data_IF_747816953997
#
_entry.id   IF_747816953997
#
_cell.length_a   1.000
_cell.length_b   1.000
_cell.length_c   1.000
_cell.angle_alpha   90.00
_cell.angle_beta   90.00
_cell.angle_gamma   90.00
#
_symmetry.space_group_name_H-M   'P 1'
#
loop_
_entity.id
_entity.type
_entity.pdbx_description
1 polymer ?
#
# COMPACT_ATOMS: atom_id res chain seq x y z
N UNK A 1 -38.84 -27.49 12.35
CA UNK A 1 -38.00 -26.98 12.67
C UNK A 1 -36.69 -28.09 12.38
N UNK A 2 -35.57 -27.17 11.51
CA UNK A 2 -34.56 -28.38 10.99
C UNK A 2 -33.89 -26.91 10.75
N UNK A 3 -32.95 -26.70 11.68
CA UNK A 3 -31.46 -25.94 11.54
C UNK A 3 -30.29 -27.15 11.86
N UNK A 4 -29.45 -27.66 11.05
CA UNK A 4 -28.31 -26.67 10.60
C UNK A 4 -27.53 -27.64 9.85
N UNK A 5 -27.07 -27.53 8.54
CA UNK A 5 -26.21 -28.26 8.02
C UNK A 5 -25.10 -26.82 7.30
N UNK A 6 -24.16 -26.59 8.17
CA UNK A 6 -23.49 -25.40 7.72
C UNK A 6 -21.66 -25.83 8.48
N UNK A 7 -21.64 -26.47 9.04
CA UNK A 7 -19.98 -26.32 9.33
C UNK A 7 -19.16 -26.71 8.34
N UNK A 8 -19.26 -27.82 7.56
CA UNK A 8 -18.22 -27.63 6.48
C UNK A 8 -18.13 -27.00 5.58
N UNK A 9 -19.39 -26.53 5.04
CA UNK A 9 -19.39 -24.90 3.72
C UNK A 9 -18.28 -24.15 4.28
N UNK A 10 -18.34 -23.74 5.74
CA UNK A 10 -17.62 -22.56 6.80
C UNK A 10 -15.89 -23.37 6.50
N UNK A 11 -15.73 -24.18 6.90
CA UNK A 11 -14.42 -24.68 6.77
C UNK A 11 -13.98 -24.68 5.05
N UNK A 12 -14.48 -24.65 4.34
CA UNK A 12 -13.61 -24.49 2.88
C UNK A 12 -13.52 -22.83 2.58
N UNK A 13 -14.55 -22.02 2.91
CA UNK A 13 -14.18 -20.73 2.65
C UNK A 13 -13.16 -20.25 3.84
N UNK A 14 -12.56 -20.70 4.66
CA UNK A 14 -11.83 -20.65 5.92
C UNK A 14 -10.24 -21.29 5.51
N UNK A 15 -10.41 -22.36 4.62
CA UNK A 15 -9.16 -22.93 4.19
C UNK A 15 -8.26 -22.02 2.89
N UNK A 16 -9.46 -21.37 2.07
CA UNK A 16 -9.08 -21.11 0.88
C UNK A 16 -8.81 -19.06 1.42
N UNK A 17 -9.08 -18.67 2.54
CA UNK A 17 -8.24 -17.77 2.84
C UNK A 17 -6.73 -17.95 3.81
N UNK A 18 -6.04 -18.94 4.18
CA UNK A 18 -5.02 -19.30 4.69
C UNK A 18 -3.67 -19.35 3.73
N UNK A 19 -3.92 -19.62 2.28
CA UNK A 19 -2.92 -19.71 1.12
C UNK A 19 -2.27 -18.66 0.75
N UNK A 20 -2.83 -17.12 0.75
CA UNK A 20 -2.53 -16.12 0.02
C UNK A 20 -1.15 -15.51 0.60
N UNK A 21 0.22 -16.08 0.42
CA UNK A 21 1.63 -15.51 0.07
C UNK A 21 1.34 -14.67 -0.71
N UNK A 22 2.22 -13.78 -0.87
CA UNK A 22 2.56 -12.58 -1.58
C UNK A 22 2.38 -12.83 -2.62
N UNK A 23 1.57 -12.63 -3.74
CA UNK A 23 1.50 -12.70 -4.88
C UNK A 23 3.19 -11.92 -5.99
N UNK A 24 3.81 -12.64 -7.01
CA UNK A 24 4.64 -11.54 -7.77
C UNK A 24 3.68 -10.48 -8.30
N UNK A 25 4.72 -9.46 -7.82
CA UNK A 25 3.84 -7.63 -8.93
C UNK A 25 4.17 -7.91 -9.83
N UNK A 26 2.78 -7.00 -10.88
CA UNK A 26 3.35 -7.09 -12.10
C UNK A 26 3.91 -5.56 -11.76
N UNK A 27 4.35 -5.69 -13.54
CA UNK A 27 4.48 -3.96 -14.00
C UNK A 27 3.31 -3.11 -13.93
N UNK A 28 2.13 -3.04 -14.27
CA UNK A 28 0.84 -3.25 -13.73
C UNK A 28 0.59 -2.46 -12.54
N UNK A 29 1.14 -3.07 -11.57
CA UNK A 29 1.01 -3.24 -10.01
C UNK A 29 1.78 -1.32 -9.85
N UNK A 30 3.17 -2.26 -10.28
CA UNK A 30 4.42 -1.00 -9.89
C UNK A 30 3.74 0.29 -9.92
N UNK A 31 3.67 0.29 -11.55
CA UNK A 31 2.85 1.62 -12.71
C UNK A 31 1.84 2.26 -11.75
N UNK A 32 1.20 1.38 -11.49
CA UNK A 32 -0.19 2.12 -10.55
C UNK A 32 0.29 2.56 -8.82
N UNK A 33 0.80 1.61 -8.30
CA UNK A 33 1.39 1.92 -7.10
C UNK A 33 2.19 3.61 -7.01
N UNK A 34 3.02 3.45 -7.86
CA UNK A 34 3.79 5.09 -8.41
C UNK A 34 3.16 6.33 -8.29
N UNK A 35 1.61 5.73 -9.59
CA UNK A 35 0.70 7.29 -9.82
C UNK A 35 0.12 7.11 -8.13
N UNK A 36 -0.28 6.56 -7.65
CA UNK A 36 -1.12 6.66 -6.64
C UNK A 36 -0.25 7.34 -5.64
N UNK A 37 0.87 7.03 -5.17
CA UNK A 37 1.58 7.09 -4.45
C UNK A 37 1.75 8.85 -4.72
N UNK A 38 2.53 9.62 -6.02
CA UNK A 38 2.57 10.64 -6.40
C UNK A 38 1.71 11.74 -6.63
N UNK A 39 -0.05 10.85 -6.65
CA UNK A 39 -0.67 11.82 -6.50
C UNK A 39 -0.87 12.30 -4.66
N UNK A 40 -0.44 12.03 -3.84
CA UNK A 40 -0.05 12.25 -2.53
C UNK A 40 0.87 13.73 -2.21
N UNK A 41 1.56 13.98 -3.42
CA UNK A 41 1.90 15.05 -2.62
C UNK A 41 2.31 16.06 -4.10
N UNK A 42 1.33 15.80 -4.78
CA UNK A 42 1.17 17.10 -6.16
C UNK A 42 0.75 18.61 -5.46
N UNK A 43 -0.07 18.57 -4.39
CA UNK A 43 0.04 19.76 -3.53
C UNK A 43 1.09 19.97 -2.94
N UNK A 44 2.32 19.77 -2.92
CA UNK A 44 3.05 20.08 -2.16
C UNK A 44 4.17 20.54 -2.97
N UNK A 45 4.69 21.38 -2.25
CA UNK A 45 6.00 22.93 -2.89
C UNK A 45 6.83 21.74 -4.41
N UNK A 46 6.77 22.35 -5.50
CA UNK A 46 6.92 21.57 -6.87
C UNK A 46 7.96 20.99 -6.52
N UNK A 47 9.41 21.92 -5.75
CA UNK A 47 11.00 20.82 -5.88
C UNK A 47 10.34 19.35 -5.27
N UNK A 48 9.54 19.51 -3.95
CA UNK A 48 9.71 18.36 -3.05
C UNK A 48 8.78 17.43 -3.61
N UNK A 49 8.10 17.75 -4.67
CA UNK A 49 6.81 16.40 -5.33
C UNK A 49 7.88 16.28 -6.53
N UNK A 50 8.80 16.99 -6.84
CA UNK A 50 9.65 16.60 -8.01
C UNK A 50 10.43 15.22 -7.72
N UNK A 51 11.40 15.50 -6.32
CA UNK A 51 12.15 14.50 -6.02
C UNK A 51 11.33 13.65 -5.32
N UNK A 52 10.22 13.45 -4.95
CA UNK A 52 9.68 12.26 -4.71
C UNK A 52 9.33 11.57 -5.56
N UNK A 53 8.55 12.31 -6.72
CA UNK A 53 8.09 11.64 -7.88
C UNK A 53 9.39 10.83 -8.89
N UNK A 54 10.10 11.35 -8.59
CA UNK A 54 11.66 10.89 -9.28
C UNK A 54 12.15 9.70 -8.89
N UNK A 55 11.68 9.41 -7.36
CA UNK A 55 12.50 8.44 -6.62
C UNK A 55 11.03 7.03 -6.82
N UNK A 56 9.49 7.47 -6.78
CA UNK A 56 9.04 6.89 -7.27
C UNK A 56 8.87 5.73 -8.75
N UNK A 57 9.62 6.98 -9.71
CA UNK A 57 10.14 6.19 -10.83
C UNK A 57 11.17 5.44 -10.74
N UNK A 58 12.44 5.59 -10.09
CA UNK A 58 13.15 4.78 -10.00
C UNK A 58 12.90 3.07 -9.12
N UNK A 59 12.19 3.07 -8.04
CA UNK A 59 12.27 2.27 -7.42
C UNK A 59 11.05 1.08 -8.18
N UNK A 60 11.93 0.10 -8.35
CA UNK A 60 11.84 -1.51 -9.18
C UNK A 60 11.03 -2.66 -8.39
N UNK A 61 10.53 -2.55 -7.03
CA UNK A 61 10.22 -3.14 -6.55
C UNK A 61 9.09 -2.76 -5.75
N UNK A 62 7.82 -3.76 -5.14
CA UNK A 62 6.67 -3.07 -4.07
C UNK A 62 7.31 -2.89 -2.81
N UNK A 63 8.46 -3.68 -2.12
CA UNK A 63 9.18 -2.99 -0.86
C UNK A 63 10.11 -2.03 -1.43
N UNK A 64 10.20 -1.69 -2.12
CA UNK A 64 10.85 -0.02 -2.49
C UNK A 64 10.06 1.35 -2.58
N UNK A 65 9.00 0.46 -2.75
CA UNK A 65 7.45 1.69 -2.65
C UNK A 65 7.31 1.32 -1.52
N UNK A 66 7.11 0.41 -0.56
CA UNK A 66 6.88 0.54 0.28
C UNK A 66 7.47 1.64 1.16
N UNK A 67 8.24 1.35 1.19
CA UNK A 67 9.54 2.35 1.92
C UNK A 67 9.53 3.44 1.75
N UNK A 68 9.50 4.26 0.57
CA UNK A 68 8.72 4.81 -0.55
C UNK A 68 7.67 6.06 0.52
N UNK A 69 6.70 5.19 1.15
CA UNK A 69 5.99 5.73 1.99
C UNK A 69 6.31 7.34 3.37
N UNK A 70 7.49 7.01 4.10
CA UNK A 70 8.32 7.56 4.67
C UNK A 70 8.38 9.22 4.09
N UNK A 71 9.04 8.66 2.69
CA UNK A 71 9.16 10.38 2.13
C UNK A 71 8.26 11.02 1.92
N UNK A 72 7.12 10.27 1.13
CA UNK A 72 5.36 10.73 1.30
C UNK A 72 5.12 11.55 2.35
N UNK A 73 5.11 10.85 3.67
CA UNK A 73 5.59 11.40 5.34
C UNK A 73 5.98 12.56 5.85
N UNK A 74 7.46 12.64 5.31
CA UNK A 74 8.22 13.97 5.40
C UNK A 74 7.75 14.79 4.86
N UNK A 75 7.33 14.43 3.21
CA UNK A 75 7.09 15.64 2.15
C UNK A 75 5.56 16.07 3.04
N UNK A 76 4.71 15.19 2.93
CA UNK A 76 3.49 16.36 3.60
C UNK A 76 3.51 16.52 5.05
N UNK A 77 4.05 15.98 6.04
CA UNK A 77 4.39 16.74 6.88
C UNK A 77 5.02 18.14 7.45
N UNK A 78 6.03 17.92 6.40
CA UNK A 78 6.98 19.57 6.61
C UNK A 78 5.84 20.49 6.12
N UNK A 79 4.65 20.54 5.11
CA UNK A 79 3.73 21.15 4.52
C UNK A 79 2.19 21.36 5.07
N UNK A 80 2.06 20.35 5.90
CA UNK A 80 0.57 20.08 6.30
C UNK A 80 0.68 19.95 7.34
N UNK A 81 1.54 19.48 8.19
CA UNK A 81 1.76 18.89 9.60
C UNK A 81 1.77 16.99 9.83
N UNK A 82 2.22 16.66 10.67
CA UNK A 82 1.44 15.57 10.87
C UNK A 82 0.46 14.26 10.64
N UNK A 83 -0.47 15.35 10.97
CA UNK A 83 -1.61 13.59 11.21
C UNK A 83 -2.20 14.23 9.59
N UNK A 84 -2.10 15.23 8.75
CA UNK A 84 -2.17 14.99 7.04
C UNK A 84 -1.20 14.04 6.35
N UNK A 85 -0.47 14.12 6.81
CA UNK A 85 0.80 12.86 6.59
C UNK A 85 0.63 11.65 6.70
N UNK A 86 -0.24 11.16 8.13
CA UNK A 86 -0.75 9.97 8.68
C UNK A 86 -1.83 10.19 7.29
N UNK A 87 -2.09 10.25 7.37
CA UNK A 87 -4.14 10.41 6.77
C UNK A 87 -3.67 9.34 5.04
N UNK A 88 -2.95 10.38 4.62
CA UNK A 88 -2.53 10.28 3.01
C UNK A 88 -1.75 9.25 2.86
N UNK A 89 -0.92 8.81 4.28
CA UNK A 89 0.21 7.53 3.89
C UNK A 89 -1.04 6.11 4.43
N UNK A 90 -1.77 6.39 5.46
CA UNK A 90 -2.32 5.32 5.82
C UNK A 90 -3.18 5.13 4.45
N UNK A 91 -4.15 5.71 3.59
CA UNK A 91 -4.85 5.62 2.24
C UNK A 91 -3.94 4.52 1.77
N UNK A 92 -2.58 4.57 1.63
CA UNK A 92 -1.80 3.81 0.46
C UNK A 92 -1.72 1.97 1.10
N UNK A 93 -1.98 1.97 2.18
CA UNK A 93 -1.91 0.93 2.72
C UNK A 93 -2.38 -0.25 1.94
N UNK A 94 -4.06 0.10 1.72
CA UNK A 94 -4.64 -1.35 0.60
C UNK A 94 -3.80 -1.61 -0.94
N UNK A 95 -3.13 -0.42 -1.16
CA UNK A 95 -2.25 -0.92 -2.38
C UNK A 95 -1.11 -1.92 -2.29
N UNK A 96 -0.53 -2.20 -1.16
CA UNK A 96 0.13 -3.15 -1.02
C UNK A 96 -0.55 -4.98 0.00
N UNK A 97 -1.76 -5.00 -0.08
CA UNK A 97 -2.70 -5.74 0.02
C UNK A 97 -2.08 -7.28 -1.30
N UNK A 98 -1.78 -8.13 -0.37
CA UNK A 98 -1.89 -9.40 -1.15
C UNK A 98 -0.35 -9.14 -2.07
N UNK A 99 0.85 -8.03 -1.94
CA UNK A 99 1.64 -7.73 -2.54
C UNK A 99 2.86 -7.84 -1.42
N UNK A 100 2.86 -7.76 -0.55
CA UNK A 100 3.54 -7.63 0.90
C UNK A 100 3.22 -8.89 1.89
N UNK A 101 4.53 -9.72 2.47
CA UNK A 101 3.66 -10.25 3.28
C UNK A 101 3.52 -9.30 4.52
N UNK A 102 2.47 -9.67 5.35
CA UNK A 102 1.56 -9.42 6.42
C UNK A 102 2.90 -8.74 7.35
N UNK A 103 3.77 -9.29 7.82
CA UNK A 103 4.35 -8.81 8.92
C UNK A 103 5.64 -7.66 8.21
N UNK A 104 5.52 -7.42 7.17
CA UNK A 104 6.03 -6.55 7.00
C UNK A 104 5.49 -5.20 6.25
N UNK A 105 4.18 -5.57 6.62
CA UNK A 105 3.12 -4.11 6.99
C UNK A 105 2.92 -4.05 8.01
N UNK A 106 3.00 -4.46 9.37
CA UNK A 106 2.75 -4.34 10.61
C UNK A 106 3.48 -2.66 10.92
N UNK A 107 4.89 -2.73 10.13
CA UNK A 107 5.94 -1.38 10.36
C UNK A 107 5.60 -0.22 9.93
#
# INVERSE_FOLDING_TARGET
MMQTLRPLAQAALNVGRRFTGPRPATLADLARIRRVMGEQVLDCELRVARRVRAHLDGASSVMQLWLLRAEIYQAVADEFGQPEAMRRVERLAPLFDGLLPARQRAT
#
